data_IF_232629198959
#
_entry.id   IF_232629198959
#
_cell.length_a   1.000
_cell.length_b   1.000
_cell.length_c   1.000
_cell.angle_alpha   90.00
_cell.angle_beta   90.00
_cell.angle_gamma   90.00
#
_symmetry.space_group_name_H-M   'P 1'
#
loop_
_entity.id
_entity.type
_entity.pdbx_description
1 polymer ?
#
# COMPACT_ATOMS: atom_id res chain seq x y z
N UNK A 1 -15.98 -42.91 61.03
CA UNK A 1 -14.65 -42.88 60.11
C UNK A 1 -15.03 -42.69 58.52
N UNK A 2 -14.75 -41.29 58.72
CA UNK A 2 -14.84 -40.65 57.31
C UNK A 2 -15.71 -40.63 56.30
N UNK A 3 -16.47 -39.94 55.86
CA UNK A 3 -17.46 -39.46 54.67
C UNK A 3 -16.38 -38.64 53.59
N UNK A 4 -16.17 -38.90 52.75
CA UNK A 4 -15.53 -38.39 51.41
C UNK A 4 -16.54 -37.06 50.80
N UNK A 5 -16.53 -36.01 50.55
CA UNK A 5 -17.12 -35.51 49.84
C UNK A 5 -16.52 -34.99 48.13
N UNK A 6 -17.69 -35.47 46.60
CA UNK A 6 -17.40 -35.31 45.62
C UNK A 6 -17.27 -33.52 45.88
N UNK A 7 -15.74 -33.36 45.02
CA UNK A 7 -15.60 -31.74 44.60
C UNK A 7 -15.87 -31.97 42.92
N UNK A 8 -16.93 -31.21 42.17
CA UNK A 8 -16.75 -30.94 40.81
C UNK A 8 -15.71 -30.38 40.34
N UNK A 9 -15.18 -31.04 39.57
CA UNK A 9 -13.85 -30.60 38.43
C UNK A 9 -14.64 -29.28 38.05
N UNK A 10 -14.17 -28.24 38.08
CA UNK A 10 -14.48 -27.43 37.64
C UNK A 10 -13.18 -27.02 36.18
N UNK A 11 -14.11 -27.40 34.92
CA UNK A 11 -13.03 -27.62 33.94
C UNK A 11 -12.84 -25.62 33.41
N UNK A 12 -11.00 -25.05 33.62
CA UNK A 12 -10.89 -23.95 32.84
C UNK A 12 -10.77 -24.28 32.24
N UNK A 13 -11.55 -23.09 30.89
CA UNK A 13 -10.91 -22.96 29.68
C UNK A 13 -9.53 -22.36 29.41
N UNK A 14 -8.33 -23.34 29.05
CA UNK A 14 -7.09 -22.72 28.65
C UNK A 14 -7.43 -21.89 27.44
N UNK A 15 -7.12 -20.56 27.57
CA UNK A 15 -7.06 -19.60 26.50
C UNK A 15 -6.06 -19.97 26.01
N UNK A 16 -6.10 -20.55 24.91
CA UNK A 16 -4.76 -20.08 23.89
C UNK A 16 -4.65 -19.10 23.54
N UNK A 17 -3.60 -17.81 24.36
CA UNK A 17 -3.59 -16.77 23.75
C UNK A 17 -2.49 -17.36 22.48
N UNK A 18 -2.65 -17.09 21.40
CA UNK A 18 -2.21 -17.12 19.85
C UNK A 18 -1.81 -15.85 19.74
N UNK A 19 -0.24 -15.46 20.08
CA UNK A 19 0.06 -14.34 19.79
C UNK A 19 -0.06 -14.10 18.33
N UNK A 20 -1.40 -13.44 17.80
CA UNK A 20 -1.48 -13.12 16.46
C UNK A 20 -0.77 -11.60 16.52
N UNK A 21 0.34 -12.10 16.02
CA UNK A 21 1.18 -10.75 15.19
C UNK A 21 1.02 -10.62 13.71
N UNK A 22 -0.76 -9.93 14.24
CA UNK A 22 -0.97 -9.19 12.65
C UNK A 22 -0.25 -7.96 12.20
N UNK A 23 0.67 -7.91 11.70
CA UNK A 23 1.05 -6.66 10.92
C UNK A 23 0.54 -6.49 9.86
N UNK A 24 -0.10 -5.90 9.51
CA UNK A 24 -1.30 -5.50 8.20
C UNK A 24 -0.18 -4.88 7.38
N UNK A 25 0.82 -5.85 6.61
CA UNK A 25 1.56 -5.44 5.78
C UNK A 25 0.46 -6.64 4.48
N UNK A 26 -0.74 -6.06 4.68
CA UNK A 26 -1.27 -6.66 3.34
C UNK A 26 -0.52 -6.96 2.15
N UNK A 27 0.56 -6.86 1.94
CA UNK A 27 1.05 -8.00 0.62
C UNK A 27 1.76 -9.08 0.62
N UNK A 28 1.44 -10.32 0.99
CA UNK A 28 2.20 -11.35 1.35
C UNK A 28 3.67 -11.88 1.09
N UNK A 29 4.33 -12.14 1.81
CA UNK A 29 5.26 -13.00 2.38
C UNK A 29 5.34 -13.89 3.36
N UNK A 30 5.08 -15.11 2.63
CA UNK A 30 4.69 -16.72 3.66
C UNK A 30 6.21 -16.74 4.24
N UNK A 31 6.61 -16.98 5.35
CA UNK A 31 7.57 -17.51 5.99
C UNK A 31 7.74 -19.20 6.11
N UNK A 32 8.41 -19.75 5.21
CA UNK A 32 8.33 -21.39 5.22
C UNK A 32 9.52 -21.42 6.10
N UNK A 33 8.67 -22.21 7.14
CA UNK A 33 9.84 -23.62 7.73
C UNK A 33 9.99 -24.75 7.29
N UNK A 34 11.10 -25.44 7.08
CA UNK A 34 11.67 -26.67 6.31
C UNK A 34 10.84 -27.74 7.44
N UNK A 35 9.90 -28.83 6.32
CA UNK A 35 9.85 -29.93 6.80
C UNK A 35 9.74 -30.76 5.76
N UNK A 36 10.29 -31.64 5.23
CA UNK A 36 9.92 -32.70 3.85
C UNK A 36 8.59 -33.64 3.51
N UNK A 37 7.56 -33.41 3.05
CA UNK A 37 7.22 -34.69 1.67
C UNK A 37 5.97 -34.08 1.28
N UNK A 38 6.22 -34.58 0.10
CA UNK A 38 5.32 -34.14 -1.39
C UNK A 38 3.37 -34.29 -1.68
N UNK A 39 3.22 -34.20 -2.19
CA UNK A 39 2.98 -32.81 -2.91
C UNK A 39 1.11 -33.41 -3.17
N UNK A 40 0.59 -31.91 -2.73
CA UNK A 40 -0.94 -31.88 -2.82
C UNK A 40 -1.23 -30.45 -3.24
N UNK A 41 -1.91 -30.67 -4.63
CA UNK A 41 -1.89 -29.39 -5.54
C UNK A 41 -3.22 -28.30 -4.84
N UNK A 42 -2.54 -27.02 -4.35
CA UNK A 42 -3.76 -26.07 -3.52
C UNK A 42 -3.13 -25.10 -4.40
N UNK A 43 -4.02 -24.31 -4.89
CA UNK A 43 -3.93 -23.28 -5.51
C UNK A 43 -3.82 -22.02 -4.86
N UNK A 44 -2.23 -21.85 -4.42
CA UNK A 44 -1.26 -21.27 -3.84
C UNK A 44 -0.69 -20.29 -4.33
N UNK A 45 -0.09 -18.97 -4.42
CA UNK A 45 0.77 -17.98 -5.04
C UNK A 45 2.41 -19.31 -4.70
N UNK A 46 3.22 -19.39 -5.30
CA UNK A 46 4.53 -20.16 -5.40
C UNK A 46 5.21 -19.29 -4.72
N UNK A 47 6.58 -19.44 -3.76
CA UNK A 47 7.29 -18.40 -3.75
C UNK A 47 7.60 -17.76 -4.75
N UNK A 48 7.94 -16.47 -4.70
CA UNK A 48 7.97 -15.55 -5.99
C UNK A 48 9.33 -16.20 -6.31
N UNK A 49 9.49 -16.24 -7.96
CA UNK A 49 10.98 -16.72 -8.79
C UNK A 49 12.28 -15.64 -7.97
N UNK A 50 13.17 -16.16 -7.58
CA UNK A 50 14.57 -16.10 -7.46
C UNK A 50 14.77 -15.33 -8.94
N UNK A 51 15.18 -14.15 -9.21
CA UNK A 51 15.51 -13.27 -10.23
C UNK A 51 13.88 -13.15 -11.62
N UNK A 52 13.21 -13.39 -11.61
CA UNK A 52 12.29 -12.64 -12.66
C UNK A 52 11.19 -11.59 -12.25
N UNK A 53 10.58 -11.17 -13.06
CA UNK A 53 9.93 -10.20 -12.96
C UNK A 53 8.63 -10.48 -12.45
N UNK A 54 7.95 -9.83 -11.74
CA UNK A 54 6.70 -10.52 -11.36
C UNK A 54 5.73 -9.08 -11.59
N UNK A 55 4.52 -9.40 -12.30
CA UNK A 55 3.56 -8.50 -12.64
C UNK A 55 2.20 -8.60 -11.57
N UNK A 56 2.22 -7.38 -10.93
CA UNK A 56 0.90 -7.35 -10.13
C UNK A 56 -0.01 -6.50 -10.30
N UNK A 57 -1.58 -7.46 -10.62
CA UNK A 57 -2.53 -6.28 -11.00
C UNK A 57 -2.92 -4.97 -10.17
N UNK A 58 -3.62 -4.09 -10.67
CA UNK A 58 -3.81 -2.97 -10.43
C UNK A 58 -4.80 -2.88 -10.21
N UNK A 59 -5.89 -2.21 -9.37
CA UNK A 59 -7.30 -1.90 -9.83
C UNK A 59 -7.44 -0.57 -10.11
N UNK A 60 -8.33 -0.58 -11.52
CA UNK A 60 -7.89 0.72 -12.39
C UNK A 60 -9.12 1.67 -11.05
N UNK A 61 -8.37 2.64 -11.28
CA UNK A 61 -9.15 4.01 -11.21
C UNK A 61 -9.80 4.49 -12.07
N UNK A 62 -10.59 5.19 -11.51
CA UNK A 62 -12.02 6.18 -12.59
C UNK A 62 -11.72 7.11 -12.04
N UNK A 63 -11.41 8.65 -12.74
CA UNK A 63 -11.63 9.95 -12.45
C UNK A 63 -12.98 10.70 -12.75
N UNK A 64 -13.90 11.86 -11.95
CA UNK A 64 -14.73 12.14 -12.44
C UNK A 64 -14.80 13.70 -12.07
N UNK A 65 -14.91 14.52 -13.07
CA UNK A 65 -14.89 15.52 -12.52
C UNK A 65 -16.07 16.06 -11.56
N UNK A 66 -16.03 17.09 -10.76
CA UNK A 66 -17.00 17.46 -10.08
C UNK A 66 -17.19 19.33 -10.70
N UNK A 67 -16.23 20.28 -10.62
CA UNK A 67 -15.72 21.32 -11.07
C UNK A 67 -14.74 21.44 -12.07
N UNK A 68 -14.84 22.46 -12.91
CA UNK A 68 -14.00 22.56 -14.07
C UNK A 68 -12.77 23.27 -13.94
N UNK A 69 -13.75 24.18 -12.63
CA UNK A 69 -12.40 25.54 -11.95
C UNK A 69 -12.61 27.03 -13.29
N UNK A 70 -11.52 27.32 -13.13
CA UNK A 70 -11.91 29.00 -13.53
C UNK A 70 -11.26 28.58 -15.18
N UNK A 71 -11.38 29.74 -16.05
CA UNK A 71 -10.83 29.51 -17.20
C UNK A 71 -8.97 30.38 -17.07
N UNK A 72 -7.95 30.02 -17.99
CA UNK A 72 -8.23 28.60 -19.10
C UNK A 72 -8.26 27.35 -18.81
N UNK A 73 -9.13 26.85 -19.34
CA UNK A 73 -9.17 25.19 -19.05
C UNK A 73 -8.52 24.68 -19.89
N UNK A 74 -8.16 23.09 -19.78
CA UNK A 74 -7.35 22.51 -20.90
C UNK A 74 -7.26 20.93 -20.55
N UNK A 75 -7.54 19.81 -21.16
CA UNK A 75 -7.30 18.29 -20.83
C UNK A 75 -6.21 18.34 -20.06
N UNK A 76 -5.95 17.52 -18.89
CA UNK A 76 -4.35 16.83 -18.22
C UNK A 76 -4.10 15.68 -18.90
N UNK A 77 -3.68 15.61 -20.10
CA UNK A 77 -3.64 14.35 -20.21
C UNK A 77 -1.47 14.33 -20.40
N UNK A 78 -0.91 13.23 -19.72
CA UNK A 78 0.54 12.82 -19.85
C UNK A 78 0.83 13.28 -21.11
N UNK A 79 2.10 13.93 -21.80
CA UNK A 79 2.26 14.02 -22.93
C UNK A 79 4.34 13.44 -22.94
N UNK A 80 4.68 13.09 -22.10
CA UNK A 80 5.90 12.64 -22.06
C UNK A 80 6.23 11.84 -22.90
N UNK A 81 7.61 11.74 -24.31
CA UNK A 81 7.83 11.24 -24.95
C UNK A 81 8.46 9.87 -24.76
N UNK A 82 7.95 8.92 -25.58
CA UNK A 82 9.06 7.77 -25.34
C UNK A 82 10.46 7.96 -24.95
N UNK A 83 11.52 7.43 -24.25
CA UNK A 83 12.99 7.76 -24.00
C UNK A 83 13.31 9.19 -23.26
N UNK A 84 12.04 10.04 -22.56
CA UNK A 84 11.84 10.67 -21.63
C UNK A 84 12.57 9.95 -20.09
N UNK A 85 13.63 10.35 -19.73
CA UNK A 85 14.06 9.91 -18.37
C UNK A 85 13.74 11.37 -17.58
N UNK A 86 13.53 10.20 -15.99
CA UNK A 86 13.36 11.65 -14.11
C UNK A 86 14.06 10.66 -13.58
N UNK A 87 14.49 11.52 -12.62
CA UNK A 87 15.07 11.17 -11.75
C UNK A 87 14.47 11.53 -10.20
N UNK A 88 13.89 10.69 -9.69
CA UNK A 88 13.06 10.78 -7.80
C UNK A 88 13.55 10.57 -6.63
N UNK A 89 13.36 10.95 -5.82
CA UNK A 89 12.96 10.34 -4.43
C UNK A 89 11.88 9.48 -3.46
N UNK A 90 11.68 8.50 -3.97
CA UNK A 90 10.34 7.96 -2.92
C UNK A 90 10.71 7.58 -1.72
N UNK A 91 9.99 8.34 -0.72
CA UNK A 91 10.35 8.27 0.57
C UNK A 91 8.60 7.84 1.19
N UNK A 92 8.87 6.43 1.60
CA UNK A 92 7.37 6.26 2.68
C UNK A 92 7.69 5.63 3.70
N UNK A 93 6.63 6.08 4.95
CA UNK A 93 6.53 6.09 6.27
C UNK A 93 5.32 5.07 6.55
N UNK A 94 5.62 3.97 7.57
CA UNK A 94 4.39 2.92 8.03
C UNK A 94 4.75 3.06 8.89
N UNK A 95 3.22 3.71 9.68
CA UNK A 95 3.61 3.22 11.43
C UNK A 95 1.86 2.45 11.67
N UNK A 96 1.74 1.50 12.50
CA UNK A 96 1.02 0.39 12.98
C UNK A 96 1.34 0.63 14.55
N UNK A 97 0.67 0.68 15.00
CA UNK A 97 0.31 0.35 16.78
C UNK A 97 -1.15 -0.17 16.94
N UNK A 98 -1.01 -1.70 17.47
CA UNK A 98 -1.68 -2.19 17.87
C UNK A 98 -1.89 -2.53 19.07
N UNK A 99 -3.43 -2.53 19.93
CA UNK A 99 -3.76 -3.31 20.88
C UNK A 99 -4.69 -4.29 21.21
N UNK A 100 -4.82 -5.37 21.59
CA UNK A 100 -5.19 -6.52 21.90
C UNK A 100 -6.29 -6.48 23.66
N UNK A 101 -7.35 -6.41 23.39
CA UNK A 101 -8.10 -6.05 24.72
C UNK A 101 -7.74 -4.87 25.31
N UNK A 102 -7.26 -5.25 26.82
CA UNK A 102 -6.45 -4.18 27.57
C UNK A 102 -5.36 -4.51 27.75
N UNK A 103 -4.26 -5.34 26.75
CA UNK A 103 -3.38 -5.25 27.08
C UNK A 103 -2.69 -3.72 26.37
N UNK A 104 -0.97 -3.82 26.73
CA UNK A 104 -0.08 -2.72 26.60
C UNK A 104 -0.19 -2.47 24.63
N UNK A 105 -0.01 -1.74 24.51
CA UNK A 105 -0.04 -1.27 22.91
C UNK A 105 1.28 -1.73 22.57
N UNK A 106 1.21 -2.23 21.33
CA UNK A 106 2.49 -2.92 20.54
C UNK A 106 2.60 -2.28 19.27
N UNK A 107 3.97 -1.93 18.86
CA UNK A 107 4.45 -1.31 17.65
C UNK A 107 4.56 -2.89 16.32
N UNK A 108 3.90 -2.50 15.23
CA UNK A 108 4.23 -3.39 14.46
C UNK A 108 4.89 -2.53 12.99
N UNK A 109 5.17 -1.21 13.28
CA UNK A 109 5.35 -0.48 12.21
C UNK A 109 6.45 -1.06 11.05
N UNK A 110 6.80 -0.92 10.04
CA UNK A 110 7.41 -1.38 8.89
C UNK A 110 8.49 -0.12 8.69
N UNK A 111 10.00 -0.48 8.77
CA UNK A 111 11.19 1.19 8.83
C UNK A 111 10.77 1.54 7.68
N UNK A 112 10.85 2.78 7.54
CA UNK A 112 10.90 3.88 6.39
C UNK A 112 11.62 3.89 5.47
N UNK A 113 11.50 3.78 4.20
CA UNK A 113 12.12 3.62 2.85
C UNK A 113 12.67 5.20 2.34
N UNK A 114 13.53 5.39 1.83
CA UNK A 114 13.81 6.11 1.51
C UNK A 114 14.53 5.49 -0.30
N UNK A 115 14.11 5.81 -1.71
CA UNK A 115 14.29 4.74 -2.70
C UNK A 115 14.40 6.11 -3.52
N UNK A 116 16.12 6.56 -3.47
CA UNK A 116 16.66 7.03 -5.13
C UNK A 116 15.95 6.16 -6.47
N UNK A 117 14.81 6.87 -7.52
CA UNK A 117 14.86 6.37 -8.62
C UNK A 117 15.11 6.72 -10.01
N UNK A 118 15.56 6.35 -11.25
CA UNK A 118 15.53 6.44 -12.23
C UNK A 118 14.42 6.06 -13.20
N UNK A 119 13.43 6.89 -13.72
CA UNK A 119 12.24 6.36 -14.57
C UNK A 119 13.01 6.59 -15.74
N UNK A 120 12.41 5.50 -16.70
CA UNK A 120 12.57 5.74 -18.34
C UNK A 120 11.23 5.43 -18.65
N UNK A 121 10.67 6.25 -19.78
CA UNK A 121 9.41 6.05 -20.34
C UNK A 121 9.34 5.10 -21.63
N UNK A 122 9.16 4.31 -21.97
CA UNK A 122 8.83 3.50 -23.06
C UNK A 122 7.57 3.34 -23.83
N UNK A 123 7.60 2.59 -25.47
CA UNK A 123 6.12 2.53 -25.67
C UNK A 123 4.75 2.04 -24.73
N UNK A 124 5.55 1.17 -23.50
CA UNK A 124 4.55 0.51 -23.29
C UNK A 124 4.16 0.08 -21.80
N UNK A 125 4.71 1.58 -21.20
CA UNK A 125 5.04 1.90 -20.01
C UNK A 125 6.02 2.50 -19.28
N UNK A 126 6.32 2.79 -18.43
CA UNK A 126 6.80 3.21 -17.19
C UNK A 126 7.97 2.36 -16.47
N UNK A 127 9.44 2.30 -17.07
CA UNK A 127 10.73 1.29 -16.75
C UNK A 127 11.33 2.07 -15.46
N UNK A 128 11.56 1.34 -13.42
CA UNK A 128 12.33 2.29 -12.82
C UNK A 128 13.31 1.27 -12.30
N UNK A 129 14.28 2.27 -12.49
CA UNK A 129 15.04 1.30 -11.96
C UNK A 129 15.87 2.17 -10.42
N UNK A 130 15.87 1.69 -9.49
CA UNK A 130 16.28 1.97 -8.11
C UNK A 130 17.56 2.20 -7.93
N UNK A 131 17.81 3.34 -7.31
CA UNK A 131 19.39 3.44 -7.13
C UNK A 131 19.29 3.02 -5.23
N UNK A 132 20.52 3.66 -4.61
CA UNK A 132 20.74 2.88 -2.80
C UNK A 132 19.54 3.44 -2.16
N UNK A 133 18.87 1.95 -1.73
CA UNK A 133 17.82 2.25 -0.72
C UNK A 133 17.81 2.26 0.67
N UNK A 134 17.83 3.43 1.47
CA UNK A 134 18.05 3.44 2.52
C UNK A 134 16.97 3.44 3.26
N UNK A 135 17.00 2.93 5.15
CA UNK A 135 16.13 2.82 6.25
C UNK A 135 16.91 3.18 7.27
N UNK A 136 16.18 3.50 8.55
CA UNK A 136 17.03 3.85 9.50
C UNK A 136 17.16 2.68 10.83
N UNK A 137 16.60 1.28 9.81
CA UNK A 137 16.60 0.14 10.70
C UNK A 137 18.03 -1.07 10.04
N UNK A 138 18.94 -0.91 10.73
CA UNK A 138 19.83 -1.61 10.39
C UNK A 138 20.33 -3.16 10.14
N UNK A 139 18.83 -3.75 10.53
CA UNK A 139 18.74 -5.10 9.78
C UNK A 139 18.02 -5.07 8.50
N UNK A 140 17.50 -4.49 8.07
CA UNK A 140 17.12 -4.20 6.74
C UNK A 140 17.80 -3.54 5.93
N UNK A 141 18.28 -2.44 6.30
CA UNK A 141 19.79 -1.53 5.76
C UNK A 141 20.63 -2.63 5.20
N UNK A 142 21.23 -3.71 5.97
CA UNK A 142 22.02 -4.55 5.36
C UNK A 142 21.50 -5.19 4.20
N UNK A 143 20.00 -5.73 4.63
CA UNK A 143 18.81 -6.67 3.41
C UNK A 143 19.05 -5.65 2.22
N UNK A 144 19.04 -4.42 2.21
CA UNK A 144 18.96 -3.75 1.06
C UNK A 144 20.19 -3.01 0.28
N UNK A 145 21.57 -3.62 0.52
CA UNK A 145 22.46 -3.50 -0.31
C UNK A 145 22.88 -4.12 -1.44
N UNK A 146 21.72 -5.62 -1.03
CA UNK A 146 21.38 -6.27 -2.29
C UNK A 146 20.28 -5.88 -3.38
N UNK A 147 19.78 -4.62 -3.22
CA UNK A 147 18.41 -4.47 -4.04
C UNK A 147 19.07 -2.88 -4.76
N UNK A 148 20.32 -2.74 -4.61
CA UNK A 148 20.53 -1.63 -5.95
C UNK A 148 20.88 -1.89 -7.40
N UNK A 149 19.96 -1.25 -8.27
CA UNK A 149 20.05 -1.39 -9.46
C UNK A 149 18.93 -2.24 -9.76
N UNK A 150 17.90 -2.54 -8.37
CA UNK A 150 16.56 -3.70 -8.73
C UNK A 150 15.29 -2.50 -9.64
N UNK A 151 14.86 -3.43 -10.58
CA UNK A 151 13.96 -2.77 -11.45
C UNK A 151 12.38 -2.62 -11.27
N UNK A 152 11.55 -2.13 -11.35
CA UNK A 152 10.23 -1.88 -11.20
C UNK A 152 9.34 -0.90 -12.37
N UNK A 153 8.35 -1.35 -12.05
CA UNK A 153 7.80 -0.51 -13.77
C UNK A 153 5.93 -0.30 -13.16
N UNK A 154 5.32 0.46 -14.00
CA UNK A 154 4.21 0.45 -14.11
C UNK A 154 3.42 0.53 -15.33
N UNK A 155 2.59 -0.68 -15.73
CA UNK A 155 1.79 -0.50 -16.89
C UNK A 155 0.55 0.43 -16.96
N UNK A 156 -0.16 1.38 -17.96
CA UNK A 156 -0.43 2.33 -18.07
C UNK A 156 -1.84 1.73 -18.70
N UNK A 157 -3.35 2.15 -18.56
CA UNK A 157 -4.56 2.43 -19.38
C UNK A 157 -4.20 2.64 -20.72
N UNK A 158 -5.41 2.87 -21.37
CA UNK A 158 -5.30 3.82 -22.74
C UNK A 158 -5.41 5.35 -21.91
N UNK A 159 -5.90 5.68 -20.86
CA UNK A 159 -6.79 6.81 -20.36
C UNK A 159 -5.11 7.06 -19.12
N UNK A 160 -4.29 6.19 -19.33
CA UNK A 160 -3.30 6.82 -18.20
C UNK A 160 -3.19 6.45 -16.75
N UNK A 161 -4.50 5.57 -16.54
CA UNK A 161 -4.34 4.92 -15.40
C UNK A 161 -3.70 3.79 -15.23
N UNK A 162 -3.19 3.37 -13.76
CA UNK A 162 -1.68 2.48 -13.92
C UNK A 162 -2.88 1.28 -13.34
N UNK A 163 -2.44 -0.04 -14.27
CA UNK A 163 -3.04 -1.03 -14.39
C UNK A 163 -1.80 -2.31 -13.71
N UNK A 164 -0.76 -2.04 -13.36
CA UNK A 164 0.04 -2.83 -13.05
C UNK A 164 1.49 -2.21 -12.41
N UNK A 165 1.83 -3.00 -11.43
CA UNK A 165 2.87 -2.57 -10.96
C UNK A 165 4.27 -4.13 -11.33
N UNK A 166 5.20 -3.58 -11.90
CA UNK A 166 6.27 -4.98 -12.40
C UNK A 166 7.25 -4.48 -11.18
N UNK A 167 7.35 -5.72 -11.03
CA UNK A 167 9.08 -5.80 -9.73
C UNK A 167 10.03 -7.09 -10.19
N UNK A 168 10.84 -6.63 -10.47
CA UNK A 168 11.92 -7.56 -10.60
C UNK A 168 13.04 -7.38 -10.02
N UNK A 169 13.18 -7.55 -8.66
CA UNK A 169 14.35 -7.52 -7.98
C UNK A 169 15.15 -7.99 -7.96
N UNK A 170 16.77 -7.74 -7.36
CA UNK A 170 18.06 -8.06 -7.81
C UNK A 170 17.99 -9.82 -7.54
N UNK A 171 18.49 -10.80 -8.50
CA UNK A 171 18.19 -12.08 -7.56
C UNK A 171 18.91 -12.63 -6.29
N UNK A 172 19.78 -11.63 -5.80
CA UNK A 172 20.60 -11.45 -4.98
C UNK A 172 19.97 -11.04 -3.53
N UNK A 173 18.68 -10.09 -3.89
CA UNK A 173 17.85 -9.52 -3.55
C UNK A 173 17.11 -10.45 -1.93
N UNK A 174 17.38 -10.03 -0.39
CA UNK A 174 16.29 -11.22 0.08
C UNK A 174 15.06 -10.52 0.49
N UNK A 175 14.26 -11.81 0.62
CA UNK A 175 12.88 -11.89 1.29
C UNK A 175 12.51 -10.69 1.63
N UNK A 176 13.36 -10.71 2.84
CA UNK A 176 13.00 -9.26 3.74
C UNK A 176 12.73 -7.95 2.75
N UNK A 177 13.77 -7.90 1.69
CA UNK A 177 14.12 -6.11 1.23
C UNK A 177 13.27 -6.13 0.19
N UNK A 178 12.89 -7.65 -0.51
CA UNK A 178 11.64 -7.40 -1.76
C UNK A 178 10.29 -7.44 -0.52
N UNK A 179 10.43 -7.68 0.30
CA UNK A 179 8.86 -7.20 0.69
C UNK A 179 8.78 -5.89 1.24
N UNK A 180 9.70 -5.28 1.64
CA UNK A 180 9.32 -3.96 1.67
C UNK A 180 9.48 -3.05 0.52
N UNK A 181 9.85 -3.17 -0.67
CA UNK A 181 9.91 -2.40 -1.53
C UNK A 181 8.57 -2.82 -1.91
N UNK A 182 7.67 -4.25 -2.07
CA UNK A 182 6.97 -4.40 -2.88
C UNK A 182 5.98 -3.45 -2.07
N UNK A 183 5.81 -3.61 -0.53
CA UNK A 183 4.86 -2.41 0.35
C UNK A 183 4.85 -0.93 -0.51
N UNK A 184 6.16 -0.74 -0.13
CA UNK A 184 6.75 0.91 -0.56
C UNK A 184 6.13 1.57 -1.78
N UNK A 185 6.10 0.18 -3.12
CA UNK A 185 5.48 0.55 -4.06
C UNK A 185 3.94 0.39 -4.37
N UNK A 186 3.17 -0.38 -3.20
CA UNK A 186 2.09 -0.69 -3.15
C UNK A 186 1.57 1.07 -3.05
N UNK A 187 2.24 1.45 -1.73
CA UNK A 187 1.76 2.30 -0.85
C UNK A 187 1.81 4.13 -1.85
N UNK A 188 2.62 3.68 -2.94
CA UNK A 188 2.72 4.54 -3.70
C UNK A 188 1.70 4.34 -4.95
N UNK A 189 1.36 3.70 -5.45
CA UNK A 189 0.65 3.06 -6.55
C UNK A 189 -0.63 3.72 -6.16
N UNK A 190 -1.49 3.02 -4.98
CA UNK A 190 -2.49 3.47 -4.38
C UNK A 190 -2.59 5.05 -3.92
N UNK A 191 -1.32 5.89 -4.38
CA UNK A 191 -1.56 7.23 -3.74
C UNK A 191 -1.27 8.09 -5.22
N UNK A 192 -1.02 7.45 -6.04
CA UNK A 192 -1.35 8.09 -7.39
C UNK A 192 -2.58 8.78 -7.89
N UNK A 193 -2.45 10.06 -8.46
CA UNK A 193 -3.50 10.47 -9.08
C UNK A 193 -4.08 10.11 -10.51
N UNK A 194 -5.15 10.30 -10.79
CA UNK A 194 -6.03 9.90 -11.96
C UNK A 194 -6.85 11.26 -12.73
N UNK A 195 -6.01 12.01 -13.85
CA UNK A 195 -6.92 12.58 -14.59
C UNK A 195 -8.23 12.86 -15.00
N UNK A 196 -9.42 13.60 -14.83
CA UNK A 196 -10.41 13.51 -15.79
C UNK A 196 -10.03 13.65 -17.21
N UNK A 197 -11.14 13.35 -17.77
CA UNK A 197 -11.19 13.67 -19.52
C UNK A 197 -11.35 15.30 -19.73
N UNK A 198 -12.10 15.60 -19.54
CA UNK A 198 -12.85 17.04 -19.42
C UNK A 198 -11.86 18.23 -19.36
N UNK A 199 -11.78 19.40 -19.98
CA UNK A 199 -10.48 20.20 -19.31
C UNK A 199 -11.02 21.14 -18.14
N UNK A 200 -10.07 21.13 -17.61
CA UNK A 200 -9.94 21.82 -16.31
C UNK A 200 -9.08 22.90 -16.21
N UNK A 201 -9.48 23.86 -15.20
CA UNK A 201 -8.43 24.95 -15.02
C UNK A 201 -8.33 24.76 -13.11
N UNK A 202 -7.71 25.84 -12.96
CA UNK A 202 -7.15 26.22 -12.05
C UNK A 202 -8.47 26.29 -10.85
N UNK A 203 -8.39 25.82 -9.84
CA UNK A 203 -9.97 25.74 -8.61
C UNK A 203 -10.30 24.76 -8.88
N UNK A 204 -10.33 23.61 -10.42
CA UNK A 204 -11.09 22.23 -10.90
C UNK A 204 -11.02 21.58 -9.34
N UNK A 205 -11.98 21.01 -9.67
CA UNK A 205 -12.08 19.72 -8.18
C UNK A 205 -12.61 18.33 -9.20
N UNK A 206 -11.82 17.26 -8.90
CA UNK A 206 -12.26 16.16 -9.28
C UNK A 206 -12.59 14.74 -8.24
N UNK A 207 -13.12 14.27 -8.27
CA UNK A 207 -12.99 12.54 -7.80
C UNK A 207 -12.53 11.60 -8.33
N UNK A 208 -11.36 10.84 -7.70
CA UNK A 208 -10.72 9.21 -8.22
C UNK A 208 -11.25 8.64 -7.44
N UNK A 209 -11.95 7.17 -7.99
CA UNK A 209 -12.46 6.66 -7.28
C UNK A 209 -11.49 4.61 -7.41
N UNK A 210 -11.31 4.07 -6.42
CA UNK A 210 -10.39 3.34 -6.55
C UNK A 210 -10.42 1.82 -5.78
N UNK A 211 -10.29 0.61 -5.95
CA UNK A 211 -10.67 -0.66 -5.12
C UNK A 211 -9.40 -0.17 -4.15
N UNK A 212 -9.02 -0.49 -3.31
CA UNK A 212 -7.32 -0.93 -2.49
C UNK A 212 -7.65 -2.39 -2.17
N UNK A 213 -7.02 -3.24 -2.85
CA UNK A 213 -7.20 -5.04 -2.54
C UNK A 213 -5.70 -4.85 -1.65
N UNK A 214 -6.03 -6.20 -0.13
CA UNK A 214 -5.42 -5.73 0.91
C UNK A 214 -6.20 -6.68 1.34
N UNK A 215 -5.66 -7.09 3.04
CA UNK A 215 -6.20 -7.83 4.01
C UNK A 215 -7.88 -7.67 4.14
N UNK A 216 -8.16 -6.11 4.32
CA UNK A 216 -9.54 -5.83 3.78
C UNK A 216 -9.72 -5.09 2.39
N UNK A 217 -10.80 -5.81 1.78
CA UNK A 217 -11.29 -4.80 0.24
C UNK A 217 -11.74 -3.41 0.80
N UNK A 218 -11.24 -2.17 0.07
CA UNK A 218 -11.66 -0.78 0.39
C UNK A 218 -11.55 -0.39 -0.81
N UNK A 219 -12.75 0.82 -0.61
CA UNK A 219 -13.49 1.51 -1.36
C UNK A 219 -12.77 2.95 -1.08
N UNK A 220 -11.99 3.25 -1.92
CA UNK A 220 -10.94 4.29 -2.18
C UNK A 220 -11.67 5.67 -2.47
N UNK A 221 -11.88 6.87 -2.07
CA UNK A 221 -12.27 7.99 -2.96
C UNK A 221 -11.03 9.31 -2.53
N UNK A 222 -10.77 9.62 -3.17
CA UNK A 222 -9.35 10.63 -3.77
C UNK A 222 -10.26 11.72 -4.21
N UNK A 223 -10.59 12.97 -3.08
CA UNK A 223 -10.82 14.86 -3.93
C UNK A 223 -9.78 15.19 -4.28
N UNK A 224 -9.19 15.25 -5.47
CA UNK A 224 -8.33 16.20 -5.95
C UNK A 224 -8.96 17.36 -6.73
N UNK A 225 -8.03 18.59 -6.04
CA UNK A 225 -8.07 19.93 -6.18
C UNK A 225 -6.71 20.80 -7.06
N UNK A 226 -7.13 21.00 -8.46
CA UNK A 226 -5.87 21.72 -8.74
C UNK A 226 -5.79 23.08 -8.47
N UNK A 227 -5.04 23.13 -7.57
CA UNK A 227 -4.83 24.64 -6.65
C UNK A 227 -3.54 25.76 -7.56
N UNK A 228 -2.90 24.96 -8.25
CA UNK A 228 -2.07 26.37 -8.92
C UNK A 228 -2.19 25.15 -10.48
N UNK A 229 -1.55 26.20 -11.80
CA UNK A 229 -1.13 25.54 -13.20
C UNK A 229 -0.03 26.65 -13.90
N UNK A 230 1.38 26.00 -14.37
CA UNK A 230 2.00 26.37 -14.50
C UNK A 230 2.66 26.29 -15.84
N UNK A 231 1.19 26.21 -16.83
CA UNK A 231 2.10 25.46 -18.07
C UNK A 231 1.84 23.95 -17.64
N UNK A 232 2.52 22.79 -17.89
CA UNK A 232 2.51 21.60 -17.45
C UNK A 232 2.49 20.64 -16.08
N UNK A 233 3.33 22.29 -15.38
CA UNK A 233 3.48 22.15 -13.79
C UNK A 233 2.37 22.39 -12.76
N UNK A 234 1.61 21.41 -12.56
CA UNK A 234 0.29 21.27 -11.60
C UNK A 234 0.58 21.19 -9.92
N UNK A 235 0.12 22.15 -9.39
CA UNK A 235 0.11 21.39 -8.31
C UNK A 235 -1.64 21.31 -7.53
N UNK A 236 -1.81 20.20 -7.08
CA UNK A 236 -2.83 19.35 -6.42
C UNK A 236 -3.01 19.34 -5.12
N UNK A 237 -3.96 19.49 -4.81
CA UNK A 237 -4.46 19.02 -2.94
C UNK A 237 -5.01 17.85 -3.17
N UNK A 238 -5.15 17.06 -2.09
CA UNK A 238 -5.45 15.68 -2.28
C UNK A 238 -6.73 15.69 -0.90
N UNK A 239 -7.43 15.32 -1.07
CA UNK A 239 -8.39 14.78 0.33
C UNK A 239 -8.48 13.07 0.04
N UNK A 240 -8.20 12.22 1.16
CA UNK A 240 -8.52 10.66 0.93
C UNK A 240 -9.63 10.13 1.60
N UNK A 241 -10.55 9.51 1.73
CA UNK A 241 -11.37 8.54 2.44
C UNK A 241 -11.06 6.91 1.78
N UNK A 242 -11.42 5.94 3.03
CA UNK A 242 -11.26 4.65 2.10
C UNK A 242 -12.56 4.14 3.43
N UNK A 243 -12.85 3.06 2.82
CA UNK A 243 -14.50 2.99 3.53
C UNK A 243 -14.36 1.11 3.71
N UNK A 244 -14.03 0.28 4.14
CA UNK A 244 -14.51 -1.17 3.62
C UNK A 244 -15.30 -1.76 2.74
N UNK A 245 -15.44 -2.55 2.26
CA UNK A 245 -16.31 -3.38 1.05
C UNK A 245 -16.86 -4.52 1.96
N UNK A 246 -16.82 -5.25 3.04
CA UNK A 246 -17.24 -5.84 3.30
C UNK A 246 -17.75 -5.25 5.26
N UNK A 247 -17.81 -6.24 6.08
CA UNK A 247 -19.02 -5.73 7.53
C UNK A 247 -17.33 -6.55 8.11
N UNK A 248 -16.59 -7.82 7.46
CA UNK A 248 -15.99 -8.59 7.88
C UNK A 248 -14.55 -8.48 7.17
N UNK A 249 -13.36 -8.88 8.19
CA UNK A 249 -12.17 -9.34 7.17
C UNK A 249 -11.73 -10.74 8.04
N UNK A 250 -11.57 -11.49 6.52
CA UNK A 250 -10.93 -12.76 6.67
C UNK A 250 -9.21 -12.37 6.65
N UNK A 251 -8.79 -13.30 7.80
CA UNK A 251 -7.60 -13.36 8.05
C UNK A 251 -6.79 -14.23 7.16
N UNK A 252 -5.51 -14.09 6.76
CA UNK A 252 -4.87 -14.85 5.87
C UNK A 252 -4.74 -16.38 6.17
N UNK A 253 -4.13 -16.99 5.46
CA UNK A 253 -3.64 -18.38 5.73
C UNK A 253 -4.90 -19.45 6.78
N UNK A 254 -6.19 -19.06 6.60
CA UNK A 254 -7.27 -19.79 7.36
C UNK A 254 -7.04 -19.12 8.92
N UNK A 255 -6.62 -18.23 9.21
CA UNK A 255 -6.55 -17.83 10.67
C UNK A 255 -7.91 -17.76 11.33
N UNK A 256 -9.22 -17.24 10.10
CA UNK A 256 -9.81 -16.71 11.04
C UNK A 256 -11.07 -15.69 10.53
N UNK A 257 -11.83 -15.09 11.06
CA UNK A 257 -12.47 -13.95 10.61
C UNK A 257 -12.58 -13.23 11.84
N UNK A 258 -12.76 -11.87 11.35
CA UNK A 258 -12.91 -10.64 12.44
C UNK A 258 -14.11 -9.63 11.75
N UNK A 259 -14.97 -9.31 12.50
CA UNK A 259 -15.78 -8.26 12.08
C UNK A 259 -15.35 -7.28 12.70
N UNK A 260 -15.49 -6.17 11.72
CA UNK A 260 -15.10 -4.83 11.59
C UNK A 260 -16.40 -4.15 12.54
N UNK A 261 -15.97 -3.50 13.36
CA UNK A 261 -16.91 -2.79 14.59
C UNK A 261 -16.26 -1.15 14.47
N UNK A 262 -15.49 -0.83 13.46
CA UNK A 262 -14.95 0.80 13.36
C UNK A 262 -13.91 0.37 12.46
N UNK A 263 -13.95 1.74 11.56
CA UNK A 263 -13.16 1.72 10.57
C UNK A 263 -13.31 3.42 9.79
N UNK A 264 -12.00 4.12 10.83
CA UNK A 264 -11.64 4.95 10.37
C UNK A 264 -10.50 5.32 9.35
N UNK A 265 -10.18 5.80 8.24
CA UNK A 265 -9.14 6.42 7.34
C UNK A 265 -9.63 6.91 6.57
N UNK A 266 -8.63 8.68 6.87
CA UNK A 266 -8.78 10.06 6.24
C UNK A 266 -7.21 10.01 5.25
N UNK A 267 -7.01 10.85 4.68
CA UNK A 267 -6.04 11.48 4.71
C UNK A 267 -5.92 12.88 3.76
N UNK A 268 -4.59 13.28 3.57
CA UNK A 268 -4.74 14.57 2.96
C UNK A 268 -3.23 14.92 2.51
N UNK A 269 -2.98 15.76 1.55
CA UNK A 269 -1.93 16.13 0.65
C UNK A 269 -1.20 17.26 -0.36
N UNK A 270 -0.70 17.11 -0.68
CA UNK A 270 -0.19 17.95 -1.76
C UNK A 270 0.75 16.77 -2.52
N UNK A 271 0.59 17.44 -3.82
CA UNK A 271 1.50 16.87 -4.43
C UNK A 271 1.69 17.77 -5.75
N UNK A 272 2.98 17.80 -6.39
CA UNK A 272 3.15 18.80 -7.77
C UNK A 272 3.59 17.31 -8.89
N UNK A 273 3.10 17.88 -9.71
CA UNK A 273 2.75 16.90 -11.13
C UNK A 273 3.47 17.64 -12.35
N UNK A 274 4.16 17.04 -13.42
CA UNK A 274 4.12 17.90 -14.53
C UNK A 274 4.13 16.89 -15.32
N UNK A 275 3.17 17.44 -16.28
CA UNK A 275 2.74 16.04 -17.40
C UNK A 275 3.80 15.45 -18.17
N UNK A 276 4.61 16.62 -18.49
CA UNK A 276 5.77 15.94 -19.51
C UNK A 276 6.84 14.90 -18.88
N UNK A 277 6.44 14.33 -17.34
CA UNK A 277 6.90 13.81 -16.60
C UNK A 277 6.22 12.03 -16.07
N UNK A 278 6.75 11.15 -16.34
CA UNK A 278 5.99 9.97 -16.09
C UNK A 278 5.46 9.70 -14.17
N UNK A 279 6.34 10.32 -13.22
CA UNK A 279 5.87 10.57 -11.86
C UNK A 279 6.19 11.75 -11.54
N UNK A 280 5.36 12.08 -10.09
CA UNK A 280 5.56 13.10 -9.10
C UNK A 280 6.81 14.06 -9.19
N UNK A 281 6.53 14.77 -8.79
CA UNK A 281 7.98 15.66 -8.90
C UNK A 281 8.56 15.93 -7.81
N UNK A 282 7.41 16.33 -6.88
CA UNK A 282 7.35 16.52 -5.44
C UNK A 282 5.97 16.65 -4.68
N UNK A 283 6.08 16.73 -3.28
CA UNK A 283 5.26 16.59 -2.72
C UNK A 283 5.01 15.52 -1.27
N UNK A 284 3.79 15.29 -0.59
CA UNK A 284 3.71 14.46 -0.01
C UNK A 284 2.15 13.94 0.43
N UNK A 285 1.30 13.34 0.86
CA UNK A 285 0.51 12.68 1.13
C UNK A 285 0.10 11.68 2.48
N UNK A 286 -0.51 12.56 3.14
CA UNK A 286 -0.35 11.35 4.58
C UNK A 286 -2.10 10.72 4.86
N UNK A 287 -1.97 9.47 4.65
CA UNK A 287 -3.50 8.86 5.08
C UNK A 287 -3.38 7.59 6.72
N UNK A 288 -4.63 7.91 7.55
CA UNK A 288 -4.22 6.92 8.41
C UNK A 288 -5.64 7.84 9.48
N UNK A 289 -5.63 6.61 10.47
CA UNK A 289 -6.78 7.09 11.13
C UNK A 289 -6.83 5.25 11.96
N UNK A 290 -7.82 4.95 12.54
CA UNK A 290 -8.09 3.75 13.59
C UNK A 290 -9.21 2.83 13.19
N UNK A 291 -8.59 1.71 13.22
CA UNK A 291 -9.56 0.51 12.97
C UNK A 291 -9.85 -0.27 14.10
N UNK A 292 -11.07 -1.17 14.81
CA UNK A 292 -11.23 -2.38 15.27
C UNK A 292 -12.20 -3.75 14.90
N UNK A 293 -11.38 -4.53 15.55
CA UNK A 293 -11.71 -5.89 14.68
C UNK A 293 -12.41 -6.92 15.70
N UNK A 294 -13.61 -7.07 15.80
CA UNK A 294 -13.75 -8.29 16.92
C UNK A 294 -13.65 -9.55 16.42
N UNK A 295 -13.02 -10.42 17.03
CA UNK A 295 -13.17 -12.02 16.87
C UNK A 295 -14.85 -12.52 16.99
N UNK A 296 -15.63 -13.26 16.24
CA UNK A 296 -17.13 -13.37 16.69
C UNK A 296 -17.15 -14.22 17.32
N UNK A 297 -15.85 -15.50 17.89
CA UNK A 297 -16.21 -16.62 18.36
C UNK A 297 -15.76 -16.04 20.05
N UNK A 298 -15.28 -15.04 20.47
CA UNK A 298 -14.40 -14.60 21.80
C UNK A 298 -14.88 -13.00 22.00
N UNK A 299 -14.57 -13.00 23.22
CA UNK A 299 -14.51 -11.11 23.45
C UNK A 299 -13.43 -10.47 22.87
N UNK A 300 -12.49 -10.76 22.35
CA UNK A 300 -11.28 -10.75 21.96
C UNK A 300 -11.59 -9.05 20.90
N UNK A 301 -11.35 -8.07 21.38
CA UNK A 301 -10.99 -6.96 20.30
C UNK A 301 -9.61 -6.70 19.88
N UNK A 302 -9.62 -6.25 19.00
CA UNK A 302 -8.34 -6.16 17.76
C UNK A 302 -8.74 -4.14 17.71
N UNK A 303 -7.36 -3.80 17.99
CA UNK A 303 -7.45 -1.81 18.01
C UNK A 303 -6.22 -1.49 17.40
N UNK A 304 -6.18 -0.85 16.04
CA UNK A 304 -5.46 -0.50 15.44
C UNK A 304 -5.44 0.69 14.97
N UNK A 305 -4.41 1.71 15.33
CA UNK A 305 -3.75 3.20 14.72
C UNK A 305 -2.88 3.02 13.21
N UNK A 306 -3.20 3.04 12.12
CA UNK A 306 -2.32 2.98 10.93
C UNK A 306 -1.87 4.45 10.62
N UNK A 307 -0.81 5.02 10.43
CA UNK A 307 -0.80 6.53 9.58
C UNK A 307 0.58 5.77 8.54
N UNK A 308 0.02 6.45 7.55
CA UNK A 308 0.71 6.06 6.21
C UNK A 308 1.12 6.97 5.39
N UNK A 309 2.75 7.61 5.49
CA UNK A 309 2.87 9.13 4.63
C UNK A 309 3.68 8.36 3.09
N UNK A 310 3.65 9.08 1.97
CA UNK A 310 4.39 8.76 0.93
C UNK A 310 4.89 10.28 0.70
N UNK A 311 6.04 10.34 0.38
CA UNK A 311 5.98 11.55 -0.47
C UNK A 311 7.41 11.56 -1.26
N UNK A 312 7.76 12.29 -2.67
CA UNK A 312 8.48 12.89 -3.65
C UNK A 312 8.81 13.82 -3.57
N UNK A 313 10.06 13.60 -4.13
CA UNK A 313 11.57 14.91 -4.31
C UNK A 313 11.88 14.62 -5.50
N UNK A 314 12.00 15.59 -6.45
CA UNK A 314 13.34 15.78 -7.55
C UNK A 314 14.59 15.85 -6.65
#
# INVERSE_FOLDING_TARGET
>A
MLSSPHLPRIARPGALLVALAVGLSAFGVGCAADDVEAPVSTDGTEPLGIGKEVTVPISVAAATLVSPGAEPRAVLRPTFAPGTEQQVTLRTDHRIQQQINDQPSRDFSAPALTIPMTAHTSADGVDLTLGEVTTPDPLLSKALTAADGSHAGFDFSDDGAITALRLAPGPDTPNAARAALENAFYQAVYRSIMFPDEPVGEGAVWRVHQEVTGGVTLDQVTTATLTRREGDRLTIELAVTQTPKSTSWTLPNDAGTLDIEDYVMEGNGTITVDLGLPLPVAGSITVGGHQSYRDPRSVSLLRQSITTQVSWAE
#
